data_IF_708474035233
#
_entry.id   IF_708474035233
#
_cell.length_a   1.000
_cell.length_b   1.000
_cell.length_c   1.000
_cell.angle_alpha   90.00
_cell.angle_beta   90.00
_cell.angle_gamma   90.00
#
_symmetry.space_group_name_H-M   'P 1'
#
loop_
_entity.id
_entity.type
_entity.pdbx_description
1 polymer ?
#
# COMPACT_ATOMS: atom_id res chain seq x y z
N UNK A 1 -6.61 16.17 -13.52
CA UNK A 1 -7.29 15.57 -12.41
C UNK A 1 -5.71 14.27 -12.28
N UNK A 2 -4.75 13.98 -11.48
CA UNK A 2 -5.06 12.79 -11.47
C UNK A 2 -5.13 12.02 -10.41
N UNK A 3 -6.31 11.53 -10.46
CA UNK A 3 -6.56 10.51 -9.55
C UNK A 3 -5.25 9.17 -8.66
N UNK A 4 -6.15 9.44 -7.55
CA UNK A 4 -4.89 8.45 -6.70
C UNK A 4 -5.62 7.37 -6.01
N UNK A 5 -5.21 6.35 -6.06
CA UNK A 5 -5.95 4.99 -5.00
C UNK A 5 -5.25 4.69 -4.15
N UNK A 6 -5.95 4.75 -3.12
CA UNK A 6 -4.78 3.92 -1.85
C UNK A 6 -5.11 2.87 -1.88
N UNK A 7 -4.03 1.86 -1.93
CA UNK A 7 -3.99 0.52 -1.61
C UNK A 7 -2.80 0.10 -0.59
N UNK A 8 -4.12 -0.65 0.06
CA UNK A 8 -3.67 -0.87 1.28
C UNK A 8 -3.00 -2.45 1.11
N UNK A 9 -1.69 -2.66 1.49
CA UNK A 9 -0.87 -4.11 1.47
C UNK A 9 -0.67 -4.57 2.95
N UNK A 10 -1.29 -4.42 3.76
CA UNK A 10 -1.45 -4.89 4.99
C UNK A 10 -2.14 -5.91 5.26
N UNK A 11 -1.44 -7.01 6.09
CA UNK A 11 -2.07 -8.66 6.53
C UNK A 11 -3.41 -7.93 7.20
N UNK A 12 -4.60 -8.83 6.47
CA UNK A 12 -6.19 -8.68 7.08
C UNK A 12 -6.12 -9.00 8.87
N UNK A 13 -4.90 -9.62 9.35
CA UNK A 13 -5.30 -9.44 10.81
C UNK A 13 -4.87 -8.08 11.83
N UNK A 14 -4.50 -7.38 11.11
CA UNK A 14 -4.50 -5.59 11.69
C UNK A 14 -5.94 -5.08 11.65
N UNK A 15 -6.00 -4.70 12.89
CA UNK A 15 -7.08 -4.38 12.76
C UNK A 15 -6.61 -2.58 12.28
N UNK A 16 -8.19 -2.63 11.08
CA UNK A 16 -7.50 -1.14 10.39
C UNK A 16 -9.23 -0.51 10.28
N UNK A 17 -9.52 0.94 10.27
CA UNK A 17 -10.37 1.88 9.93
C UNK A 17 -10.56 1.47 8.22
N UNK A 18 -11.14 0.40 7.74
CA UNK A 18 -11.71 -0.13 6.46
C UNK A 18 -12.01 1.39 5.48
N UNK A 19 -12.39 2.74 6.01
CA UNK A 19 -12.48 3.77 5.48
C UNK A 19 -10.83 4.68 4.84
N UNK A 20 -10.00 3.98 5.03
CA UNK A 20 -9.02 4.68 5.19
C UNK A 20 -8.52 4.45 3.44
N UNK A 21 -8.54 3.30 2.66
CA UNK A 21 -8.14 2.61 1.47
C UNK A 21 -9.18 2.47 0.61
N UNK A 22 -9.07 2.72 -0.63
CA UNK A 22 -9.34 2.34 -2.12
C UNK A 22 -9.65 0.58 -2.19
N UNK A 23 -8.68 0.37 -1.73
CA UNK A 23 -8.48 -1.26 -2.28
C UNK A 23 -7.10 -1.39 -0.92
N UNK A 24 -7.68 -3.11 -0.51
CA UNK A 24 -7.43 -3.80 0.48
C UNK A 24 -6.84 -4.99 -0.04
N UNK A 25 -5.48 -5.21 -0.84
CA UNK A 25 -4.69 -6.41 -0.95
C UNK A 25 -3.46 -6.45 -0.38
N UNK A 26 -3.58 -7.44 1.02
CA UNK A 26 -2.01 -7.86 1.47
C UNK A 26 -1.00 -8.44 0.63
N UNK A 27 0.24 -7.70 1.11
CA UNK A 27 1.37 -8.39 0.31
C UNK A 27 1.67 -9.80 -0.37
N UNK A 28 0.77 -10.67 0.87
CA UNK A 28 0.85 -11.59 0.37
C UNK A 28 0.07 -12.23 -0.99
N UNK A 29 -1.34 -11.38 -1.11
CA UNK A 29 -2.02 -11.62 -1.92
C UNK A 29 -1.76 -11.02 -3.41
N UNK A 30 -0.74 -9.41 -3.33
CA UNK A 30 -0.42 -8.99 -4.40
C UNK A 30 -0.19 -9.64 -5.91
N UNK A 31 0.58 -10.62 -5.65
CA UNK A 31 0.95 -11.90 -6.69
C UNK A 31 -0.06 -12.09 -7.38
N UNK A 32 -1.44 -12.81 -6.53
CA UNK A 32 -2.86 -13.30 -7.33
C UNK A 32 -3.67 -11.99 -8.11
N UNK A 33 -3.40 -11.10 -6.81
CA UNK A 33 -4.32 -10.15 -7.52
C UNK A 33 -4.23 -8.52 -7.74
N UNK A 34 -2.97 -8.41 -8.83
CA UNK A 34 -1.97 -7.26 -9.20
C UNK A 34 -3.60 -6.88 -10.39
N UNK A 35 -4.10 -7.35 -11.09
CA UNK A 35 -4.73 -7.11 -12.51
C UNK A 35 -6.01 -6.49 -11.42
N UNK A 36 -6.30 -6.51 -10.86
CA UNK A 36 -7.24 -5.78 -9.61
C UNK A 36 -6.93 -4.37 -9.61
N UNK A 37 -5.55 -4.19 -9.46
CA UNK A 37 -4.67 -2.87 -8.98
C UNK A 37 -5.04 -1.78 -10.52
N UNK A 38 -5.99 -0.75 -10.03
CA UNK A 38 -5.70 0.39 -11.73
C UNK A 38 -4.41 0.64 -11.74
N UNK A 39 -4.58 1.13 -13.18
CA UNK A 39 -3.11 1.70 -13.94
C UNK A 39 -2.90 2.95 -13.35
N UNK A 40 -3.37 3.77 -12.54
CA UNK A 40 -3.07 5.06 -11.86
C UNK A 40 -2.16 5.36 -10.60
N UNK A 41 -1.99 6.42 -10.28
CA UNK A 41 -0.78 6.45 -9.63
C UNK A 41 -1.50 5.89 -7.87
N UNK A 42 -0.55 5.10 -7.34
CA UNK A 42 -1.21 4.51 -5.75
C UNK A 42 -0.13 5.32 -5.10
N UNK A 43 -1.06 5.42 -3.81
CA UNK A 43 -1.07 5.96 -2.32
C UNK A 43 -0.49 4.28 -1.60
N UNK A 44 0.73 3.97 -1.19
CA UNK A 44 0.91 2.70 -0.51
C UNK A 44 0.90 2.92 0.94
N UNK A 45 -0.44 1.75 1.36
CA UNK A 45 -0.52 1.49 3.20
C UNK A 45 0.29 0.24 3.59
N UNK A 46 1.23 0.11 4.27
CA UNK A 46 1.95 -1.01 4.85
C UNK A 46 2.10 -0.86 6.09
N UNK A 47 2.18 -1.70 6.96
CA UNK A 47 2.34 -2.24 8.64
C UNK A 47 3.54 -1.90 8.88
N UNK A 48 4.58 -2.25 8.39
CA UNK A 48 6.33 -1.65 8.80
C UNK A 48 7.32 -1.43 7.41
N UNK A 49 8.65 -1.02 7.23
CA UNK A 49 9.65 -0.97 6.04
C UNK A 49 9.81 -1.97 5.03
N UNK A 50 9.46 -3.29 5.78
CA UNK A 50 9.77 -4.35 5.20
C UNK A 50 9.08 -4.60 4.22
N UNK A 51 7.45 -5.23 4.78
CA UNK A 51 6.29 -5.24 3.83
C UNK A 51 6.13 -3.51 2.84
N UNK A 52 6.75 -2.86 3.10
CA UNK A 52 6.31 -1.81 1.89
C UNK A 52 8.08 -1.53 1.41
N UNK A 53 8.84 -2.07 1.82
CA UNK A 53 9.88 -2.19 0.25
C UNK A 53 9.85 -3.48 -0.43
N UNK A 54 9.36 -4.44 0.03
CA UNK A 54 8.91 -5.41 -0.82
C UNK A 54 7.83 -4.97 -1.49
N UNK A 55 6.49 -4.48 -1.42
CA UNK A 55 5.30 -3.72 -2.13
C UNK A 55 5.28 -2.91 -3.37
N UNK A 56 6.33 -2.30 -2.63
CA UNK A 56 6.91 -1.10 -3.60
C UNK A 56 7.91 -1.63 -4.89
N UNK A 57 8.39 -2.43 -4.50
CA UNK A 57 9.50 -3.43 -5.57
C UNK A 57 8.94 -4.11 -6.63
N UNK A 58 7.63 -4.95 -5.69
CA UNK A 58 6.65 -5.68 -6.47
C UNK A 58 6.09 -5.09 -7.38
N UNK A 59 5.28 -3.70 -6.95
CA UNK A 59 4.52 -3.02 -8.02
C UNK A 59 5.20 -1.95 -8.85
N UNK A 60 6.50 -1.41 -8.84
CA UNK A 60 7.02 -0.87 -9.76
C UNK A 60 7.93 -1.65 -10.80
N UNK A 61 8.06 -3.17 -10.39
CA UNK A 61 8.59 -4.09 -11.10
C UNK A 61 7.42 -4.57 -12.08
N UNK A 62 6.42 -4.19 -11.84
CA UNK A 62 4.79 -5.13 -12.54
C UNK A 62 4.61 -3.08 -13.50
N UNK A 63 5.30 -2.37 -13.26
CA UNK A 63 4.71 -0.76 -13.83
C UNK A 63 3.77 -0.05 -13.30
N UNK A 64 3.17 -0.49 -12.02
CA UNK A 64 3.02 0.68 -11.68
C UNK A 64 2.98 2.19 -11.36
N UNK A 65 2.92 3.14 -10.89
CA UNK A 65 3.23 4.39 -11.03
C UNK A 65 2.97 4.98 -9.23
N UNK A 66 4.11 4.22 -7.82
CA UNK A 66 3.99 4.85 -6.87
C UNK A 66 3.96 6.68 -6.71
N UNK A 67 3.04 6.83 -6.17
CA UNK A 67 3.10 8.73 -6.14
C UNK A 67 3.59 8.68 -4.35
N UNK A 68 3.61 8.25 -3.53
CA UNK A 68 3.63 8.22 -2.21
C UNK A 68 3.00 6.77 -1.00
N UNK A 69 3.60 6.60 -0.35
CA UNK A 69 3.58 6.05 1.12
C UNK A 69 2.98 6.25 2.38
N UNK A 70 2.43 5.41 3.41
CA UNK A 70 2.34 5.55 4.70
C UNK A 70 3.09 4.24 5.07
N UNK A 71 3.33 4.17 6.76
CA UNK A 71 3.65 3.10 7.67
C UNK A 71 2.78 3.31 8.63
N UNK A 72 1.93 2.37 8.73
CA UNK A 72 0.49 2.72 9.92
C UNK A 72 1.08 2.11 11.38
N UNK A 73 2.36 0.98 11.66
CA UNK A 73 3.35 1.16 12.66
C UNK A 73 4.40 1.68 12.75
N UNK A 74 4.29 2.91 12.09
CA UNK A 74 5.74 3.90 12.51
C UNK A 74 5.95 3.88 13.92
N UNK A 75 7.08 3.58 14.06
CA UNK A 75 7.93 4.38 15.75
C UNK A 75 7.72 5.86 15.58
N UNK A 76 7.37 6.33 14.47
CA UNK A 76 7.44 8.00 14.23
C UNK A 76 7.42 8.68 15.61
N UNK A 77 8.72 8.57 16.31
CA UNK A 77 8.73 9.60 17.45
C UNK A 77 7.70 11.14 17.04
N UNK A 78 6.90 11.44 17.49
CA UNK A 78 6.04 12.47 17.08
C UNK A 78 6.88 13.86 17.25
N UNK A 79 7.22 14.23 16.19
CA UNK A 79 7.73 16.00 16.62
C UNK A 79 6.97 16.78 16.90
N UNK A 80 6.88 17.14 17.91
CA UNK A 80 5.51 17.52 18.52
C UNK A 80 6.27 19.40 18.11
#
# INVERSE_FOLDING_TARGET
MSNTVVLDIREYNIDVNHNESDLRIPFSYLKRFNQEIPNEKLHVIANDHLELNLGIRFLLSKGYHIASYQISNCPCRGKK
#
